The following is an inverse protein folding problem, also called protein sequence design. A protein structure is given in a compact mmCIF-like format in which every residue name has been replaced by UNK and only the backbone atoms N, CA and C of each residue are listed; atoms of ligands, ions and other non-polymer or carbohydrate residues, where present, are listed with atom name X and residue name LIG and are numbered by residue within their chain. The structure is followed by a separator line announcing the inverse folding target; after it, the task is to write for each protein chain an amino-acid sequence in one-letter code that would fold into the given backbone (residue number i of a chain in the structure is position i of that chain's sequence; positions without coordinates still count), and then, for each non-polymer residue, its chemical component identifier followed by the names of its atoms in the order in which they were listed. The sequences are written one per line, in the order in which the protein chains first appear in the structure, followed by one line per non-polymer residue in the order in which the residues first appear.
data_IF_151406037058
#
_entry.id   IF_151406037058
#
_cell.length_a   1.000
_cell.length_b   1.000
_cell.length_c   1.000
_cell.angle_alpha   90.00
_cell.angle_beta   90.00
_cell.angle_gamma   90.00
#
_symmetry.space_group_name_H-M   'P 1'
#
loop_
_entity.id
_entity.type
_entity.pdbx_description
1 polymer ?
#
# COMPACT_ATOMS: atom_id res chain seq x y z
N UNK A 1 28.42 -51.39 -71.66
CA UNK A 1 27.12 -50.93 -71.30
C UNK A 1 26.93 -51.19 -69.72
N UNK A 2 27.68 -50.46 -68.65
CA UNK A 2 27.64 -49.33 -68.05
C UNK A 2 26.49 -49.81 -66.45
N UNK A 3 27.08 -50.44 -65.95
CA UNK A 3 27.46 -49.48 -64.17
C UNK A 3 25.98 -49.37 -63.28
N UNK A 4 25.54 -49.78 -62.42
CA UNK A 4 27.01 -49.52 -61.34
C UNK A 4 25.62 -49.56 -59.99
N UNK A 5 26.39 -50.20 -58.82
CA UNK A 5 26.39 -50.08 -57.35
C UNK A 5 25.16 -48.84 -56.95
N UNK A 6 24.14 -49.06 -56.24
CA UNK A 6 23.75 -48.02 -54.79
C UNK A 6 23.71 -48.60 -53.95
N UNK A 7 24.55 -47.31 -53.17
CA UNK A 7 24.73 -47.80 -51.75
C UNK A 7 24.10 -46.82 -51.29
N UNK A 8 23.04 -47.41 -50.51
CA UNK A 8 22.55 -46.50 -49.73
C UNK A 8 22.73 -45.83 -48.27
N UNK A 9 23.65 -44.60 -48.48
CA UNK A 9 24.11 -43.87 -47.45
C UNK A 9 23.10 -43.04 -47.03
N UNK A 10 22.31 -43.37 -45.78
CA UNK A 10 21.42 -42.48 -45.27
C UNK A 10 22.25 -41.55 -43.71
N UNK A 11 21.87 -40.63 -44.02
CA UNK A 11 22.60 -39.09 -43.48
C UNK A 11 22.28 -39.43 -42.09
N UNK A 12 23.93 -39.70 -41.30
CA UNK A 12 23.75 -39.41 -39.81
C UNK A 12 22.84 -37.73 -39.65
N UNK A 13 21.90 -37.45 -39.19
CA UNK A 13 21.65 -36.21 -38.82
C UNK A 13 21.94 -35.65 -37.31
N UNK A 14 22.92 -34.80 -37.45
CA UNK A 14 23.42 -33.52 -36.56
C UNK A 14 22.31 -32.81 -36.06
N UNK A 15 21.91 -33.46 -35.03
CA UNK A 15 21.08 -33.06 -33.76
C UNK A 15 21.67 -31.50 -33.39
N UNK A 16 22.19 -30.63 -33.92
CA UNK A 16 22.34 -29.36 -33.10
C UNK A 16 21.60 -29.27 -32.10
N UNK A 17 22.27 -29.85 -30.98
CA UNK A 17 21.27 -29.37 -29.56
C UNK A 17 21.42 -27.55 -28.93
N UNK A 18 20.58 -27.27 -30.21
CA UNK A 18 19.80 -26.01 -29.51
C UNK A 18 19.21 -26.05 -28.04
N UNK A 19 20.10 -25.60 -27.16
CA UNK A 19 19.60 -25.83 -25.93
C UNK A 19 18.37 -24.67 -25.66
N UNK A 20 17.36 -25.69 -25.58
CA UNK A 20 16.01 -24.71 -25.36
C UNK A 20 16.33 -24.29 -23.63
N UNK A 21 16.55 -23.52 -24.08
CA UNK A 21 16.25 -22.21 -22.45
C UNK A 21 15.14 -22.48 -22.13
N UNK A 22 15.15 -23.63 -21.32
CA UNK A 22 13.41 -23.36 -20.36
C UNK A 22 13.36 -22.06 -19.68
N UNK A 23 12.50 -21.36 -20.61
CA UNK A 23 11.79 -20.10 -20.31
C UNK A 23 11.67 -20.13 -18.79
N UNK A 24 12.08 -19.64 -17.95
CA UNK A 24 12.28 -19.65 -16.26
C UNK A 24 11.19 -18.89 -16.70
N UNK A 25 9.51 -18.72 -16.43
CA UNK A 25 8.34 -18.40 -15.42
C UNK A 25 8.91 -17.04 -14.98
N UNK A 26 8.62 -15.58 -15.66
CA UNK A 26 8.61 -14.81 -14.49
C UNK A 26 7.37 -14.99 -14.22
N UNK A 27 7.35 -14.13 -12.31
CA UNK A 27 6.20 -13.70 -11.69
C UNK A 27 6.66 -12.15 -10.71
N UNK A 28 5.24 -11.54 -10.91
CA UNK A 28 5.18 -10.65 -9.95
C UNK A 28 3.49 -10.56 -9.74
N UNK A 29 3.99 -10.16 -8.30
CA UNK A 29 2.93 -10.17 -7.45
C UNK A 29 2.14 -8.72 -7.48
N UNK A 30 2.56 -7.60 -8.61
CA UNK A 30 1.84 -6.75 -9.28
C UNK A 30 0.60 -7.53 -10.24
N UNK A 31 0.41 -8.65 -10.81
CA UNK A 31 -0.01 -9.58 -11.68
C UNK A 31 -0.17 -10.70 -11.29
N UNK A 32 -0.77 -11.19 -9.85
CA UNK A 32 -1.52 -12.42 -9.62
C UNK A 32 -2.56 -12.75 -10.35
N UNK A 33 -2.43 -14.15 -11.02
CA UNK A 33 -3.41 -14.52 -11.35
C UNK A 33 -5.13 -14.41 -11.11
N UNK A 34 -5.21 -14.53 -10.25
CA UNK A 34 -6.41 -14.61 -9.39
C UNK A 34 -7.10 -13.43 -8.25
N UNK A 35 -6.06 -12.56 -8.08
CA UNK A 35 -6.15 -11.21 -7.57
C UNK A 35 -5.57 -9.82 -7.73
N UNK A 36 -4.88 -9.99 -8.83
CA UNK A 36 -4.68 -8.57 -9.49
C UNK A 36 -3.64 -8.16 -8.63
N UNK A 37 -3.55 -7.39 -8.17
CA UNK A 37 -2.28 -5.88 -7.64
C UNK A 37 -2.37 -6.70 -6.39
N UNK A 38 -1.55 -7.00 -5.67
CA UNK A 38 -1.52 -7.56 -4.29
C UNK A 38 -0.52 -6.92 -3.63
N UNK A 39 0.33 -5.81 -4.48
CA UNK A 39 1.47 -5.08 -3.75
C UNK A 39 0.51 -3.40 -3.54
N UNK A 40 0.85 -3.23 -2.39
CA UNK A 40 0.59 -1.74 -1.86
C UNK A 40 1.41 -0.51 -3.00
N UNK A 41 0.92 0.56 -3.11
CA UNK A 41 1.47 1.83 -3.58
C UNK A 41 3.10 1.86 -3.24
N UNK A 42 2.93 2.37 -4.63
CA UNK A 42 4.66 3.16 -4.27
C UNK A 42 4.71 4.77 -3.71
N UNK A 43 5.37 4.32 -2.69
CA UNK A 43 4.95 5.83 -1.34
C UNK A 43 6.40 7.16 -1.69
N UNK A 44 6.64 8.15 -1.27
CA UNK A 44 7.72 8.98 -1.47
C UNK A 44 7.78 9.47 -0.08
N UNK A 45 9.30 8.89 -0.15
CA UNK A 45 10.49 9.90 1.33
C UNK A 45 11.17 10.88 0.64
N UNK A 46 11.35 11.06 -0.44
CA UNK A 46 12.46 12.15 -1.35
C UNK A 46 11.94 13.72 -0.45
N UNK A 47 12.88 14.75 -0.90
CA UNK A 47 12.05 15.66 -0.66
C UNK A 47 12.50 16.91 0.43
N UNK A 48 12.93 15.86 1.47
CA UNK A 48 13.60 16.33 3.31
C UNK A 48 14.98 16.73 3.05
N UNK A 49 15.08 18.11 2.97
CA UNK A 49 16.43 18.56 3.10
C UNK A 49 17.01 18.43 4.11
N UNK A 50 18.35 17.88 3.97
CA UNK A 50 19.38 17.36 5.17
C UNK A 50 19.20 16.21 6.38
N UNK A 51 18.65 15.13 5.32
CA UNK A 51 18.77 13.70 5.74
C UNK A 51 19.51 13.14 5.00
N UNK A 52 20.63 11.94 5.32
CA UNK A 52 20.67 10.82 4.15
C UNK A 52 19.92 9.53 3.79
N UNK A 53 19.42 9.99 2.91
CA UNK A 53 17.91 9.08 1.68
C UNK A 53 18.18 7.59 2.10
N UNK A 54 19.38 7.07 3.00
CA UNK A 54 19.57 5.96 2.96
C UNK A 54 18.90 5.41 4.47
N UNK A 55 18.95 6.16 5.22
CA UNK A 55 18.04 5.46 6.47
C UNK A 55 16.28 5.48 6.53
N UNK A 56 15.85 6.36 5.44
CA UNK A 56 14.35 6.25 5.16
C UNK A 56 13.84 4.88 4.12
N UNK A 57 14.71 5.04 3.18
CA UNK A 57 15.15 3.81 2.48
C UNK A 57 14.70 2.51 3.17
N UNK A 58 15.15 2.07 4.21
CA UNK A 58 15.26 1.01 4.69
C UNK A 58 14.18 0.68 5.38
N UNK A 59 13.47 1.70 6.00
CA UNK A 59 12.26 2.07 6.81
C UNK A 59 10.59 1.71 5.72
N UNK A 60 11.00 2.12 4.79
CA UNK A 60 10.00 2.38 3.72
C UNK A 60 10.08 0.94 2.84
N UNK A 61 11.14 0.21 2.52
CA UNK A 61 11.45 -1.06 1.97
C UNK A 61 10.89 -2.24 2.97
N UNK A 62 10.79 -2.31 4.47
CA UNK A 62 10.84 -2.89 5.44
C UNK A 62 9.11 -3.08 5.60
N UNK A 63 8.99 -1.75 6.01
CA UNK A 63 7.23 -1.63 6.01
C UNK A 63 6.22 -1.71 4.83
N UNK A 64 6.50 -1.90 3.54
CA UNK A 64 6.32 -2.23 2.42
C UNK A 64 6.24 -3.51 1.94
N UNK A 65 7.96 -4.66 2.39
CA UNK A 65 7.57 -5.79 2.55
C UNK A 65 6.38 -6.78 3.51
N UNK A 66 6.25 -5.95 4.51
CA UNK A 66 5.17 -6.33 5.67
C UNK A 66 3.88 -6.20 5.30
N UNK A 67 3.54 -5.16 4.66
CA UNK A 67 2.29 -5.03 4.23
C UNK A 67 1.55 -5.76 2.87
N UNK A 68 2.84 -6.24 2.26
CA UNK A 68 2.26 -6.71 1.07
C UNK A 68 2.37 -8.15 0.93
N UNK A 69 2.99 -8.89 2.09
CA UNK A 69 3.24 -10.46 2.56
C UNK A 69 1.90 -10.40 3.39
N UNK A 70 1.23 -8.98 4.44
CA UNK A 70 -0.14 -9.20 4.65
C UNK A 70 -1.50 -9.28 3.59
N UNK A 71 -1.22 -8.50 2.27
CA UNK A 71 -1.71 -8.51 1.59
C UNK A 71 -2.26 -9.69 0.37
N UNK A 72 -0.97 -10.58 0.69
CA UNK A 72 -0.93 -11.86 -0.10
C UNK A 72 -1.93 -13.31 1.31
N UNK A 73 -1.94 -12.98 2.47
CA UNK A 73 -2.89 -13.18 3.33
C UNK A 73 -4.25 -13.08 3.10
N UNK A 74 -4.68 -11.82 3.03
CA UNK A 74 -5.80 -11.28 2.70
C UNK A 74 -6.09 -10.63 1.25
N UNK A 75 -5.83 -11.43 -0.05
CA UNK A 75 -5.98 -10.47 -1.04
C UNK A 75 -7.05 -9.73 -1.47
N UNK A 76 -7.87 -10.31 -1.04
CA UNK A 76 -9.33 -9.48 -1.22
C UNK A 76 -9.76 -8.13 -0.53
N UNK A 77 -8.83 -8.39 0.55
CA UNK A 77 -9.15 -6.84 1.99
C UNK A 77 -8.35 -5.54 1.17
N UNK A 78 -9.21 -4.42 1.44
CA UNK A 78 -8.16 -3.36 1.38
C UNK A 78 -6.31 -3.61 1.59
N UNK A 79 -5.60 -3.31 1.54
CA UNK A 79 -4.06 -3.30 1.63
C UNK A 79 -3.70 -2.96 2.91
N UNK A 80 -2.87 -3.00 3.49
CA UNK A 80 -2.77 -2.15 4.70
C UNK A 80 -0.67 -0.66 4.26
N UNK A 81 -1.44 -0.08 5.18
CA UNK A 81 0.48 0.84 5.43
C UNK A 81 0.76 0.81 6.73
N UNK A 82 1.84 0.06 7.11
CA UNK A 82 2.29 0.35 8.42
C UNK A 82 2.99 1.65 8.31
N UNK A 83 2.87 2.44 9.51
CA UNK A 83 3.58 3.52 9.86
C UNK A 83 5.42 3.51 9.98
N UNK A 84 5.60 4.34 9.13
CA UNK A 84 6.87 4.66 8.65
C UNK A 84 7.88 5.80 10.03
N UNK A 85 6.52 6.47 10.16
CA UNK A 85 6.99 7.46 11.29
C UNK A 85 6.99 7.25 12.53
N UNK A 86 6.25 5.98 13.02
CA UNK A 86 6.82 5.39 14.48
C UNK A 86 8.23 4.68 14.49
N UNK A 87 8.67 3.88 13.40
CA UNK A 87 9.59 3.63 13.03
C UNK A 87 10.52 4.88 13.07
N UNK A 88 10.53 5.77 12.10
CA UNK A 88 11.65 6.99 11.98
C UNK A 88 11.44 7.56 13.76
N UNK A 89 10.70 7.95 14.53
CA UNK A 89 10.70 8.47 15.55
C UNK A 89 11.81 7.23 16.69
N UNK A 90 11.09 6.03 16.36
CA UNK A 90 11.73 5.27 17.94
C UNK A 90 12.81 4.48 17.71
N UNK A 91 13.57 4.09 16.40
CA UNK A 91 15.08 3.65 16.20
C UNK A 91 15.77 4.72 16.09
N UNK A 92 16.90 4.34 17.16
CA UNK A 92 18.39 5.12 17.43
C UNK A 92 18.85 5.55 16.10
N UNK A 93 19.40 6.93 16.09
CA UNK A 93 20.15 7.53 14.89
C UNK A 93 21.40 7.20 14.81
N UNK A 94 22.03 5.91 15.67
CA UNK A 94 23.35 5.54 15.50
C UNK A 94 22.82 4.47 14.40
N UNK A 95 21.91 4.14 14.06
CA UNK A 95 21.36 3.32 13.28
C UNK A 95 21.04 3.34 12.24
N UNK A 96 22.13 3.32 11.35
CA UNK A 96 21.95 3.67 9.75
C UNK A 96 21.46 2.77 8.65
N UNK A 97 19.93 2.62 9.20
CA UNK A 97 18.97 1.92 7.66
C UNK A 97 19.39 0.64 7.64
N UNK A 98 19.92 -0.07 8.60
CA UNK A 98 20.11 -1.75 8.55
C UNK A 98 18.52 -2.12 8.94
N UNK A 99 18.41 -3.43 7.60
CA UNK A 99 16.93 -3.66 7.29
C UNK A 99 17.22 -4.24 8.69
N UNK A 100 18.12 -5.55 8.94
CA UNK A 100 18.20 -6.08 10.61
C UNK A 100 17.53 -5.36 11.82
N UNK A 101 18.12 -4.16 11.60
CA UNK A 101 17.84 -3.64 13.00
C UNK A 101 16.33 -3.00 13.38
N UNK A 102 15.76 -2.80 12.17
CA UNK A 102 14.65 -2.46 12.21
C UNK A 102 13.48 -3.89 12.21
N UNK A 103 14.03 -4.82 11.76
CA UNK A 103 13.25 -6.21 11.80
C UNK A 103 13.38 -6.47 13.38
N UNK A 104 14.49 -6.47 14.38
CA UNK A 104 14.58 -6.61 15.62
C UNK A 104 14.07 -5.74 16.87
N UNK A 105 13.81 -4.53 15.84
CA UNK A 105 12.84 -3.57 16.89
C UNK A 105 11.68 -3.90 16.82
N UNK A 106 11.32 -4.35 15.12
CA UNK A 106 9.27 -4.51 15.34
C UNK A 106 9.23 -6.27 16.00
N UNK A 107 10.05 -6.93 15.70
CA UNK A 107 9.89 -8.19 16.96
C UNK A 107 9.59 -8.06 18.18
N UNK A 108 10.99 -7.26 18.53
CA UNK A 108 10.76 -6.51 20.29
C UNK A 108 9.44 -5.77 20.70
N UNK A 109 9.23 -4.82 19.66
CA UNK A 109 7.92 -4.12 20.17
C UNK A 109 7.27 -4.23 19.50
N UNK A 110 7.01 -5.89 19.26
CA UNK A 110 5.47 -6.44 18.41
C UNK A 110 4.70 -5.54 17.41
N UNK A 111 5.69 -5.66 16.75
CA UNK A 111 4.62 -5.19 15.29
C UNK A 111 4.72 -3.08 15.45
N UNK A 112 4.53 -3.27 14.02
CA UNK A 112 4.32 -1.60 13.59
C UNK A 112 2.92 -1.42 14.05
N UNK A 113 1.95 0.16 14.33
CA UNK A 113 0.85 0.62 14.13
C UNK A 113 0.51 0.76 12.92
N UNK A 114 -0.84 0.74 12.19
CA UNK A 114 -1.12 1.49 10.86
C UNK A 114 -0.83 3.15 10.66
N UNK A 115 -0.31 3.29 9.77
CA UNK A 115 -0.16 4.62 9.04
C UNK A 115 -1.48 5.70 9.41
N UNK A 116 -2.64 5.28 10.23
CA UNK A 116 -4.04 6.07 10.27
C UNK A 116 -3.19 6.05 12.22
N UNK A 117 -2.23 5.99 12.44
CA UNK A 117 -2.32 6.29 14.33
C UNK A 117 -0.93 7.17 13.76
N UNK A 118 -0.03 7.30 13.01
CA UNK A 118 0.81 8.38 12.86
C UNK A 118 1.25 8.42 11.17
N UNK A 119 0.63 8.81 10.56
CA UNK A 119 1.27 9.66 9.26
C UNK A 119 2.64 10.19 9.03
N UNK A 120 3.49 9.28 8.18
CA UNK A 120 4.42 10.71 7.43
C UNK A 120 5.01 11.82 7.18
N UNK A 121 6.01 12.52 8.81
CA UNK A 121 6.09 14.12 8.62
C UNK A 121 7.51 14.23 7.74
N UNK A 122 8.35 13.12 7.76
CA UNK A 122 9.39 13.60 6.83
C UNK A 122 10.24 13.94 7.98
N UNK A 123 9.76 13.89 9.06
CA UNK A 123 11.15 14.75 10.32
C UNK A 123 10.89 13.68 11.81
N UNK A 124 11.79 13.15 12.09
CA UNK A 124 12.02 12.26 13.67
C UNK A 124 11.84 13.40 14.24
N UNK A 125 10.22 12.98 14.87
CA UNK A 125 10.20 13.07 16.32
C UNK A 125 10.67 12.04 18.01
N UNK A 126 10.29 12.69 18.45
CA UNK A 126 10.12 11.99 20.04
C UNK A 126 9.84 10.81 20.33
N UNK A 127 10.27 9.22 20.35
CA UNK A 127 9.65 8.78 20.42
C UNK A 127 8.62 8.51 22.06
N UNK A 128 7.52 9.27 21.68
CA UNK A 128 6.42 9.21 22.79
C UNK A 128 5.09 8.33 22.41
N UNK A 129 4.51 8.33 23.85
CA UNK A 129 2.79 7.56 23.24
C UNK A 129 2.11 8.35 22.47
N UNK A 130 2.17 9.38 22.50
CA UNK A 130 1.44 10.89 21.90
C UNK A 130 2.11 10.39 20.31
N UNK A 131 3.32 10.17 19.63
CA UNK A 131 4.27 9.98 18.21
C UNK A 131 4.72 8.63 17.84
N UNK A 132 3.23 7.71 18.48
CA UNK A 132 3.36 6.61 18.37
C UNK A 132 1.66 6.04 17.08
N UNK A 133 0.93 6.74 18.48
CA UNK A 133 -0.63 6.37 18.26
C UNK A 133 -1.14 7.80 18.22
N UNK A 134 -2.29 8.50 17.80
CA UNK A 134 -2.47 9.54 18.49
C UNK A 134 -4.19 9.78 17.19
N UNK A 135 -5.28 10.49 17.98
CA UNK A 135 -6.31 10.43 17.56
C UNK A 135 -6.60 11.92 18.02
N UNK A 136 -7.31 13.08 17.30
CA UNK A 136 -7.82 14.15 17.58
C UNK A 136 -9.34 14.35 17.71
N UNK A 137 -10.00 14.78 18.40
CA UNK A 137 -11.45 15.06 18.40
C UNK A 137 -11.69 16.28 18.97
N UNK A 138 -12.31 17.61 17.99
CA UNK A 138 -12.26 19.12 18.45
C UNK A 138 -11.44 19.61 18.93
N UNK A 139 -10.63 19.78 18.26
CA UNK A 139 -9.12 20.57 18.54
C UNK A 139 -8.09 19.74 19.99
N UNK A 140 -8.88 18.66 20.27
CA UNK A 140 -8.10 17.94 21.10
C UNK A 140 -7.59 16.69 20.68
N UNK A 141 -6.01 16.66 20.92
CA UNK A 141 -4.93 15.51 20.35
C UNK A 141 -4.74 14.61 21.76
N UNK A 142 -5.17 13.18 21.85
CA UNK A 142 -4.67 12.32 22.49
C UNK A 142 -4.19 11.44 21.79
N UNK A 143 -3.20 10.78 23.04
CA UNK A 143 -2.43 9.40 22.90
C UNK A 143 -3.54 8.38 22.84
N UNK A 144 -3.31 7.23 21.82
CA UNK A 144 -3.84 6.08 22.11
C UNK A 144 -4.00 5.34 22.93
N UNK A 145 -4.25 4.51 23.86
CA UNK A 145 -3.82 3.83 25.02
C UNK A 145 -3.43 2.29 24.36
N UNK A 146 -4.52 1.97 23.48
CA UNK A 146 -4.77 0.80 22.90
C UNK A 146 -5.22 0.56 21.59
N UNK A 147 -4.09 0.03 20.57
CA UNK A 147 -4.35 0.16 19.05
C UNK A 147 -3.85 -1.12 18.37
N UNK A 148 -4.10 -1.25 17.15
CA UNK A 148 -3.20 -2.74 16.70
C UNK A 148 -1.87 -2.45 15.93
N UNK A 149 -1.68 -3.43 16.18
CA UNK A 149 0.24 -3.30 15.38
C UNK A 149 0.02 -4.67 14.75
N UNK A 150 1.04 -4.93 13.64
CA UNK A 150 1.11 -5.76 12.71
C UNK A 150 3.21 -6.36 13.00
N UNK A 151 2.52 -7.46 14.03
CA UNK A 151 3.54 -8.20 14.08
C UNK A 151 4.46 -8.94 12.93
N UNK A 152 5.70 -9.47 13.31
CA UNK A 152 6.25 -10.23 12.56
C UNK A 152 6.45 -11.76 13.53
N UNK A 153 6.53 -12.90 13.13
CA UNK A 153 7.02 -13.67 14.19
C UNK A 153 8.76 -14.24 13.82
N UNK A 154 9.32 -13.96 12.86
CA UNK A 154 10.46 -14.62 12.10
C UNK A 154 11.02 -13.44 11.30
N UNK A 155 12.12 -13.22 11.15
CA UNK A 155 13.06 -12.92 10.12
C UNK A 155 14.20 -13.66 9.48
N UNK A 156 14.76 -13.45 8.61
CA UNK A 156 15.83 -13.95 8.26
C UNK A 156 16.74 -13.77 6.64
N UNK A 157 17.79 -13.30 6.82
CA UNK A 157 18.59 -12.94 5.97
C UNK A 157 18.04 -14.09 4.47
N UNK A 158 18.13 -13.57 3.29
CA UNK A 158 17.91 -14.34 1.95
C UNK A 158 19.40 -14.85 1.29
N UNK A 159 19.54 -16.02 1.17
CA UNK A 159 20.19 -16.45 0.22
C UNK A 159 20.21 -16.00 -1.32
N UNK A 160 20.82 -15.40 -1.84
CA UNK A 160 20.44 -14.77 -3.41
C UNK A 160 20.21 -15.69 -4.35
N UNK A 161 20.70 -16.98 -4.07
CA UNK A 161 20.66 -18.13 -4.74
C UNK A 161 19.04 -18.55 -5.01
N UNK A 162 17.92 -18.31 -3.62
CA UNK A 162 16.98 -18.66 -3.66
C UNK A 162 16.22 -17.46 -3.40
N UNK A 163 16.49 -16.10 -4.23
CA UNK A 163 15.80 -15.09 -4.16
C UNK A 163 14.42 -15.27 -4.87
N UNK A 164 14.36 -16.15 -6.16
CA UNK A 164 12.83 -15.90 -6.80
C UNK A 164 12.54 -16.94 -6.29
N UNK A 165 12.69 -18.02 -5.64
CA UNK A 165 11.60 -19.40 -4.86
C UNK A 165 11.27 -18.68 -3.66
N UNK A 166 12.09 -17.85 -2.68
CA UNK A 166 11.88 -17.05 -1.52
C UNK A 166 10.39 -15.38 -2.03
N UNK A 167 10.79 -15.07 -2.99
CA UNK A 167 9.32 -13.89 -3.60
C UNK A 167 8.20 -14.22 -3.93
N UNK A 168 8.46 -15.78 -4.99
CA UNK A 168 7.21 -16.60 -5.19
C UNK A 168 6.44 -17.09 -4.14
N UNK A 169 6.91 -18.02 -3.74
CA UNK A 169 6.66 -18.96 -2.45
C UNK A 169 6.18 -17.63 -1.09
N UNK A 170 6.70 -17.10 -1.03
CA UNK A 170 6.59 -16.20 0.77
C UNK A 170 6.26 -14.52 0.67
N UNK A 171 6.46 -14.68 -1.02
CA UNK A 171 5.88 -12.70 -1.02
C UNK A 171 7.35 -12.19 -0.87
N UNK A 172 6.79 -10.57 -1.67
CA UNK A 172 8.35 -9.54 -1.55
C UNK A 172 9.11 -9.57 -0.09
N UNK A 173 10.76 -9.19 -0.52
CA UNK A 173 11.78 -9.15 0.19
C UNK A 173 12.27 -7.53 0.43
N UNK A 174 12.76 -7.27 1.41
CA UNK A 174 13.33 -6.09 1.60
C UNK A 174 14.69 -6.40 1.44
N UNK A 175 15.59 -5.17 0.34
CA UNK A 175 16.37 -5.63 0.32
C UNK A 175 17.33 -3.97 0.15
N UNK A 176 18.95 -4.14 0.82
CA UNK A 176 19.66 -3.44 -0.09
C UNK A 176 20.49 -3.46 -1.34
N UNK A 177 20.94 -2.90 -2.32
CA UNK A 177 21.36 -2.69 -3.25
C UNK A 177 22.87 -2.32 -3.32
N UNK A 178 23.83 -2.35 -4.26
CA UNK A 178 25.27 -2.07 -4.22
C UNK A 178 25.38 -0.52 -4.06
N UNK A 179 24.47 0.23 -4.27
CA UNK A 179 24.68 1.82 -4.09
C UNK A 179 23.92 2.34 -2.80
N UNK A 180 23.82 1.37 -1.91
CA UNK A 180 24.05 1.75 -0.80
C UNK A 180 21.94 2.20 -0.27
N UNK A 181 21.23 2.27 -1.61
CA UNK A 181 20.08 2.43 -1.34
C UNK A 181 19.42 1.48 -0.95
N UNK A 182 17.88 1.13 -1.12
CA UNK A 182 17.06 0.36 -0.39
C UNK A 182 15.75 -0.16 -1.59
N UNK A 183 14.91 -1.18 -1.40
CA UNK A 183 13.80 -1.50 -2.01
C UNK A 183 13.09 -2.62 -1.64
N UNK A 184 11.92 -2.62 -1.85
CA UNK A 184 11.51 -4.45 -2.03
C UNK A 184 10.93 -4.86 -3.24
N UNK A 185 11.67 -5.74 -3.29
CA UNK A 185 11.54 -6.73 -4.60
C UNK A 185 9.88 -7.84 -4.42
N UNK A 186 9.27 -7.06 -5.65
CA UNK A 186 8.47 -8.04 -5.49
C UNK A 186 7.70 -8.67 -6.82
N UNK A 187 8.91 -8.80 -7.24
CA UNK A 187 8.78 -9.61 -8.77
C UNK A 187 10.15 -10.15 -9.39
N UNK A 188 10.17 -10.89 -10.36
CA UNK A 188 11.22 -10.56 -11.49
C UNK A 188 10.73 -11.69 -12.67
N UNK A 189 11.88 -10.95 -14.00
CA UNK A 189 10.95 -11.03 -15.18
C UNK A 189 11.98 -12.44 -16.00
N UNK A 190 11.64 -12.59 -17.15
CA UNK A 190 12.06 -14.04 -17.57
C UNK A 190 14.09 -14.27 -17.78
N UNK A 191 13.80 -12.75 -18.71
CA UNK A 191 15.59 -12.10 -18.82
C UNK A 191 16.23 -12.23 -17.49
N UNK A 192 15.80 -12.03 -16.10
CA UNK A 192 16.83 -12.20 -14.55
C UNK A 192 16.75 -11.02 -14.50
N UNK A 193 15.65 -10.21 -14.76
CA UNK A 193 15.58 -8.77 -13.76
C UNK A 193 14.83 -8.91 -13.03
N UNK A 194 15.10 -7.83 -11.47
CA UNK A 194 14.19 -7.63 -10.20
C UNK A 194 13.02 -6.89 -10.10
N UNK A 195 11.90 -6.77 -10.08
CA UNK A 195 10.84 -5.94 -9.75
C UNK A 195 11.25 -4.49 -8.37
N UNK A 196 12.43 -3.66 -8.58
CA UNK A 196 12.23 -2.97 -7.25
C UNK A 196 11.19 -2.02 -6.95
N UNK A 197 10.67 -1.96 -5.98
CA UNK A 197 10.24 -1.26 -5.68
C UNK A 197 10.82 -0.06 -4.34
N UNK A 198 10.82 1.23 -5.17
CA UNK A 198 11.84 2.30 -4.40
C UNK A 198 11.14 2.72 -3.55
N UNK A 199 10.11 3.04 -3.55
CA UNK A 199 9.24 4.29 -2.37
C UNK A 199 9.79 5.68 -2.99
N UNK A 200 9.98 6.01 -4.27
CA UNK A 200 10.48 7.03 -4.22
C UNK A 200 9.59 8.11 -4.94
N UNK A 201 8.18 8.12 -5.04
CA UNK A 201 7.06 8.38 -5.50
C UNK A 201 6.86 7.65 -6.92
N UNK A 202 5.27 7.74 -7.37
CA UNK A 202 5.02 7.29 -8.74
C UNK A 202 5.58 8.12 -9.74
N UNK A 203 6.48 8.99 -9.71
CA UNK A 203 7.23 9.65 -10.98
C UNK A 203 8.81 8.90 -10.98
N UNK A 204 9.08 8.19 -10.00
CA UNK A 204 10.73 7.56 -10.07
C UNK A 204 10.54 6.11 -11.00
N UNK A 205 11.52 6.11 -12.08
CA UNK A 205 11.74 4.84 -12.41
C UNK A 205 10.16 4.69 -13.49
N UNK A 206 10.12 3.10 -13.56
CA UNK A 206 8.54 2.85 -14.31
C UNK A 206 7.44 3.29 -12.76
N UNK A 207 7.15 4.04 -12.41
CA UNK A 207 5.53 4.19 -11.42
C UNK A 207 5.95 3.99 -10.42
N UNK A 208 7.39 3.98 -9.59
CA UNK A 208 8.31 3.82 -8.50
C UNK A 208 9.02 2.51 -8.38
N UNK A 209 9.30 2.01 -9.49
CA UNK A 209 9.77 0.49 -9.65
C UNK A 209 11.04 0.41 -10.46
N UNK A 210 12.27 -0.04 -10.44
CA UNK A 210 12.93 -0.33 -10.66
C UNK A 210 13.59 -1.53 -11.23
N UNK A 211 14.19 -1.86 -12.36
CA UNK A 211 14.49 -2.70 -13.35
C UNK A 211 16.16 -3.59 -11.73
N UNK A 212 16.18 -4.09 -11.86
CA UNK A 212 17.40 -4.65 -11.21
C UNK A 212 17.99 -6.02 -11.33
N UNK A 213 19.23 -6.22 -12.12
CA UNK A 213 19.78 -6.84 -11.87
C UNK A 213 20.40 -7.77 -10.61
N UNK A 214 20.32 -9.30 -10.45
CA UNK A 214 21.43 -9.94 -9.50
C UNK A 214 22.21 -9.18 -8.85
N UNK A 215 23.32 -8.59 -9.50
CA UNK A 215 24.14 -8.63 -9.14
C UNK A 215 24.74 -7.23 -8.29
N UNK A 216 23.59 -6.17 -8.86
CA UNK A 216 23.01 -5.12 -8.11
C UNK A 216 22.55 -5.14 -6.61
N UNK A 217 22.21 -6.36 -6.19
CA UNK A 217 21.71 -6.64 -5.24
C UNK A 217 22.68 -7.21 -3.80
N UNK A 218 22.84 -6.31 -2.78
CA UNK A 218 23.38 -6.45 -1.99
C UNK A 218 23.06 -7.14 -0.94
N UNK A 219 22.25 -7.56 -0.77
CA UNK A 219 21.60 -8.54 0.88
C UNK A 219 20.29 -7.84 0.78
N UNK A 220 18.73 -9.40 0.90
CA UNK A 220 17.77 -9.03 1.26
C UNK A 220 17.62 -10.13 2.29
N UNK A 221 16.52 -9.24 2.93
CA UNK A 221 15.56 -10.10 4.24
C UNK A 221 14.14 -10.43 3.78
N UNK A 222 13.64 -11.40 4.38
CA UNK A 222 12.42 -12.34 4.25
C UNK A 222 11.85 -12.22 5.61
N UNK A 223 10.66 -12.08 5.91
CA UNK A 223 9.63 -12.07 7.26
C UNK A 223 8.78 -13.43 7.27
N UNK A 224 8.37 -13.93 8.69
CA UNK A 224 7.14 -14.69 8.42
C UNK A 224 6.30 -13.86 9.53
N UNK A 225 5.32 -14.10 9.17
CA UNK A 225 3.65 -13.10 9.49
C UNK A 225 2.66 -14.43 9.79
N UNK A 226 2.51 -14.74 11.05
CA UNK A 226 1.49 -16.24 11.42
C UNK A 226 0.17 -15.68 11.75
N UNK A 227 0.20 -14.39 12.55
CA UNK A 227 -1.34 -13.94 12.38
C UNK A 227 -1.56 -12.59 11.39
N UNK A 228 -2.41 -13.19 10.35
CA UNK A 228 -2.88 -12.34 9.50
C UNK A 228 -3.54 -11.34 9.58
N UNK A 229 -3.09 -10.07 9.77
CA UNK A 229 -3.82 -8.71 10.60
C UNK A 229 -5.56 -8.99 10.38
N UNK A 230 -6.25 -9.25 10.79
CA UNK A 230 -7.67 -9.53 10.42
C UNK A 230 -8.65 -7.91 9.91
N UNK A 231 -8.46 -7.93 8.69
CA UNK A 231 -9.32 -6.62 8.27
C UNK A 231 -10.63 -7.25 8.73
N UNK A 232 -11.56 -6.37 9.86
CA UNK A 232 -11.95 -6.65 10.83
C UNK A 232 -13.55 -6.89 10.26
N UNK A 233 -14.05 -8.70 9.77
CA UNK A 233 -14.93 -8.97 9.73
C UNK A 233 -15.46 -8.88 11.25
N UNK A 234 -16.98 -8.30 11.10
CA UNK A 234 -17.72 -8.23 12.35
C UNK A 234 -17.39 -8.44 13.39
N UNK A 235 -17.47 -9.81 13.66
CA UNK A 235 -17.21 -10.47 14.88
C UNK A 235 -16.03 -10.26 15.52
N UNK A 236 -14.84 -9.77 14.92
CA UNK A 236 -13.77 -9.42 15.63
C UNK A 236 -14.09 -7.77 16.23
N UNK A 237 -14.21 -7.08 15.47
CA UNK A 237 -14.96 -5.95 15.86
C UNK A 237 -16.03 -5.88 17.02
N UNK A 238 -16.64 -6.55 17.05
CA UNK A 238 -17.36 -6.90 18.49
C UNK A 238 -16.45 -6.92 20.02
N UNK A 239 -15.21 -8.05 19.75
CA UNK A 239 -14.69 -8.57 20.82
C UNK A 239 -13.53 -7.46 20.98
N UNK A 240 -13.59 -6.89 19.71
CA UNK A 240 -12.30 -5.54 20.32
C UNK A 240 -12.82 -4.27 20.76
N UNK A 241 -14.33 -3.93 20.68
CA UNK A 241 -14.79 -3.15 21.07
C UNK A 241 -15.52 -3.57 22.80
N UNK A 242 -14.70 -4.75 23.14
CA UNK A 242 -15.29 -5.02 24.45
C UNK A 242 -13.64 -4.82 25.45
N UNK A 243 -13.18 -5.23 24.81
CA UNK A 243 -11.43 -4.69 25.21
C UNK A 243 -11.27 -3.16 25.54
N UNK A 244 -11.60 -2.22 24.15
CA UNK A 244 -12.09 -0.86 23.95
C UNK A 244 -13.40 0.09 24.80
N UNK A 245 -13.34 -0.03 25.74
CA UNK A 245 -14.39 0.45 26.14
C UNK A 245 -14.29 2.15 26.06
N UNK A 246 -14.99 2.91 25.34
CA UNK A 246 -15.39 3.71 24.99
C UNK A 246 -14.40 4.62 23.84
N UNK A 247 -14.70 5.05 22.63
CA UNK A 247 -15.39 6.18 22.30
C UNK A 247 -16.04 5.96 20.80
N UNK A 248 -16.42 4.81 20.45
CA UNK A 248 -17.81 5.11 19.06
C UNK A 248 -18.83 4.86 19.89
N UNK A 249 -18.95 6.68 20.17
CA UNK A 249 -20.61 6.39 20.04
C UNK A 249 -20.70 6.19 18.17
N UNK A 250 -21.61 4.68 18.56
CA UNK A 250 -22.77 4.26 17.41
C UNK A 250 -23.60 5.54 17.44
N UNK A 251 -23.05 6.38 16.89
CA UNK A 251 -24.34 7.46 15.62
C UNK A 251 -24.73 5.92 15.20
N UNK A 252 -26.31 5.27 15.77
CA UNK A 252 -27.00 5.08 14.89
C UNK A 252 -27.08 6.09 13.81
N UNK A 253 -27.28 6.33 12.52
CA UNK A 253 -27.69 7.47 11.73
C UNK A 253 -29.29 7.34 12.20
N UNK A 254 -29.79 7.56 13.18
CA UNK A 254 -31.29 7.99 13.54
C UNK A 254 -30.97 9.45 13.24
N UNK A 255 -30.36 9.81 12.30
CA UNK A 255 -30.24 11.36 11.62
C UNK A 255 -31.44 10.84 10.88
N UNK A 256 -32.88 11.57 11.69
CA UNK A 256 -34.36 11.85 10.20
C UNK A 256 -32.94 12.49 9.35
N UNK A 257 -33.50 12.61 8.74
CA UNK A 257 -33.34 13.25 6.85
C UNK A 257 -34.20 14.11 7.04
N UNK A 258 -33.76 15.12 7.90
CA UNK A 258 -34.03 16.63 7.96
C UNK A 258 -33.09 17.59 7.19
N UNK A 259 -31.91 16.96 6.79
CA UNK A 259 -31.14 18.14 6.46
C UNK A 259 -31.57 18.25 4.77
N UNK A 260 -32.99 19.05 4.65
CA UNK A 260 -33.14 19.31 3.12
C UNK A 260 -32.16 20.89 2.73
N UNK A 261 -31.60 21.27 3.72
CA UNK A 261 -31.26 22.61 3.71
C UNK A 261 -29.79 22.13 3.16
N UNK A 262 -29.14 20.77 2.42
CA UNK A 262 -28.21 20.75 1.73
C UNK A 262 -28.36 20.17 0.30
N UNK A 263 -29.92 19.75 0.10
CA UNK A 263 -30.00 19.61 -1.43
C UNK A 263 -30.89 20.77 -2.12
N UNK A 264 -31.19 21.54 -1.68
CA UNK A 264 -31.48 23.16 -2.92
C UNK A 264 -30.16 23.44 -3.65
N UNK A 265 -29.18 23.00 -3.89
CA UNK A 265 -28.32 23.40 -4.91
C UNK A 265 -27.51 21.82 -5.64
N UNK A 266 -28.52 20.90 -5.92
CA UNK A 266 -28.28 20.00 -6.70
C UNK A 266 -29.61 20.19 -7.69
N UNK A 267 -30.19 20.79 -8.36
CA UNK A 267 -31.15 20.86 -9.74
C UNK A 267 -30.35 20.79 -11.03
N UNK A 268 -28.85 21.00 -10.81
CA UNK A 268 -28.61 20.77 -11.80
C UNK A 268 -28.07 19.02 -12.19
N UNK A 269 -29.29 18.82 -13.36
CA UNK A 269 -28.96 17.15 -13.71
C UNK A 269 -28.28 16.42 -13.11
N UNK A 270 -28.64 15.36 -12.02
CA UNK A 270 -27.35 14.59 -12.32
C UNK A 270 -28.46 13.89 -13.40
N UNK A 271 -27.83 13.39 -14.40
CA UNK A 271 -28.67 12.36 -15.32
C UNK A 271 -29.03 11.07 -14.65
N UNK A 272 -30.22 11.13 -15.15
CA UNK A 272 -30.58 9.71 -14.00
C UNK A 272 -29.80 8.21 -14.13
N UNK A 273 -29.19 8.28 -12.95
CA UNK A 273 -28.59 7.25 -12.90
C UNK A 273 -29.40 6.14 -13.07
N UNK A 274 -28.89 4.65 -13.75
CA UNK A 274 -29.55 3.95 -14.30
C UNK A 274 -30.43 3.38 -12.85
N UNK A 275 -31.71 3.55 -12.91
CA UNK A 275 -31.76 3.45 -11.40
C UNK A 275 -32.19 1.89 -11.56
N UNK A 276 -31.69 0.90 -10.61
CA UNK A 276 -31.55 -0.48 -10.39
C UNK A 276 -32.59 -0.43 -9.26
N UNK A 277 -33.71 -1.71 -9.57
CA UNK A 277 -34.64 -1.62 -9.03
C UNK A 277 -34.48 -2.44 -7.66
N UNK A 278 -34.63 -2.17 -6.31
CA UNK A 278 -34.39 -2.83 -5.15
C UNK A 278 -34.32 -3.99 -5.29
N UNK A 279 -35.45 -4.91 -5.74
CA UNK A 279 -35.46 -6.26 -5.66
C UNK A 279 -34.25 -6.81 -6.82
N UNK A 280 -33.17 -6.09 -6.95
CA UNK A 280 -32.51 -6.68 -8.53
C UNK A 280 -31.13 -6.53 -7.79
N UNK A 281 -31.20 -5.51 -6.45
CA UNK A 281 -29.92 -5.33 -5.35
C UNK A 281 -29.71 -7.11 -4.91
N UNK A 282 -27.83 -7.23 -4.44
CA UNK A 282 -28.02 -8.62 -3.80
C UNK A 282 -28.05 -7.85 -2.42
N UNK A 283 -29.03 -9.28 -1.70
CA UNK A 283 -29.01 -8.70 -0.21
C UNK A 283 -27.88 -8.51 0.45
N UNK A 284 -26.37 -8.71 0.58
CA UNK A 284 -25.09 -8.21 1.07
C UNK A 284 -24.47 -7.92 -0.37
N UNK A 285 -23.56 -6.39 -0.36
CA UNK A 285 -22.39 -5.94 -0.86
C UNK A 285 -21.58 -5.06 -0.35
N UNK A 286 -20.41 -5.29 -0.65
CA UNK A 286 -19.36 -4.88 -0.02
C UNK A 286 -17.91 -4.70 -1.09
N UNK A 287 -17.42 -3.51 -1.03
CA UNK A 287 -16.02 -3.53 -1.95
C UNK A 287 -15.11 -3.63 -1.19
N UNK A 288 -15.22 -3.62 0.08
CA UNK A 288 -14.04 -4.06 0.82
C UNK A 288 -13.56 -5.59 0.81
N UNK A 289 -14.33 -6.61 0.23
CA UNK A 289 -14.01 -7.79 -0.09
C UNK A 289 -13.85 -8.57 -1.89
N UNK A 290 -13.03 -7.13 -2.46
CA UNK A 290 -12.87 -7.15 -3.75
C UNK A 290 -11.54 -6.67 -4.40
N UNK A 291 -10.53 -6.78 -3.47
CA UNK A 291 -9.24 -5.66 -3.93
C UNK A 291 -9.96 -4.47 -4.61
N UNK A 292 -10.86 -3.85 -4.47
CA UNK A 292 -10.63 -2.78 -5.17
C UNK A 292 -10.52 -1.29 -4.06
N UNK A 293 -11.05 -1.37 -3.26
CA UNK A 293 -10.28 -0.37 -2.29
C UNK A 293 -9.20 0.16 -2.12
N UNK A 294 -8.86 1.80 -1.98
CA UNK A 294 -7.32 2.31 -1.01
C UNK A 294 -7.51 2.04 0.44
N UNK A 295 -6.64 1.74 0.85
CA UNK A 295 -5.81 1.79 2.42
C UNK A 295 -6.42 2.90 3.14
N UNK A 296 -7.38 2.91 4.45
CA UNK A 296 -7.62 4.01 4.99
C UNK A 296 -6.66 4.42 5.39
N UNK A 297 -7.20 6.31 5.21
CA UNK A 297 -6.09 7.46 5.23
C UNK A 297 -7.00 8.15 6.79
N UNK A 298 -5.99 8.60 7.45
CA UNK A 298 -6.63 9.65 8.81
C UNK A 298 -6.03 10.95 8.23
N UNK A 299 -6.68 12.00 9.04
CA UNK A 299 -6.57 13.65 8.58
C UNK A 299 -5.99 14.06 10.00
N UNK A 300 -5.49 12.89 11.18
CA UNK A 300 -5.23 13.73 12.64
C UNK A 300 -3.74 13.04 12.95
N UNK A 301 -3.18 13.30 11.17
CA UNK A 301 -1.43 12.82 11.38
C UNK A 301 -0.74 14.04 11.91
N UNK A 302 -0.95 15.51 11.87
CA UNK A 302 -0.57 16.52 12.73
C UNK A 302 -0.50 17.26 14.01
N UNK A 303 0.25 18.08 14.36
CA UNK A 303 0.61 18.31 15.30
C UNK A 303 -0.91 19.12 16.18
N UNK A 304 -1.92 19.54 15.39
CA UNK A 304 -3.18 19.26 15.94
C UNK A 304 -3.65 18.97 14.90
N UNK A 305 -5.38 19.43 15.12
CA UNK A 305 -6.71 18.43 14.68
C UNK A 305 -6.53 19.23 13.54
N UNK A 306 -6.84 19.16 12.61
CA UNK A 306 -7.39 19.96 10.92
C UNK A 306 -8.80 18.99 10.37
N UNK A 307 -10.08 20.19 10.24
CA UNK A 307 -11.02 19.89 10.06
C UNK A 307 -11.12 19.15 8.29
N UNK A 308 -10.47 18.50 7.85
CA UNK A 308 -10.38 17.30 6.39
C UNK A 308 -11.11 16.75 6.26
N UNK A 309 -12.01 16.44 6.84
CA UNK A 309 -12.58 15.33 6.33
C UNK A 309 -13.40 15.23 4.91
N UNK A 310 -13.73 16.85 4.90
CA UNK A 310 -14.61 16.96 3.19
C UNK A 310 -13.51 16.78 2.51
N UNK A 311 -12.19 16.98 2.57
CA UNK A 311 -11.26 16.37 1.66
C UNK A 311 -10.60 15.08 1.65
N UNK A 312 -10.69 14.34 2.52
CA UNK A 312 -10.21 12.76 2.87
C UNK A 312 -11.38 12.23 1.72
N UNK A 313 -12.85 12.50 2.17
CA UNK A 313 -13.87 11.92 1.56
C UNK A 313 -13.96 11.55 0.35
N UNK A 314 -13.45 13.38 -0.30
CA UNK A 314 -13.25 13.06 -1.90
C UNK A 314 -12.15 12.61 -1.94
N UNK A 315 -10.95 12.48 -1.67
CA UNK A 315 -9.48 12.05 -2.20
C UNK A 315 -9.81 10.13 -2.03
N UNK A 316 -10.31 9.77 -1.22
CA UNK A 316 -10.62 8.46 -1.26
C UNK A 316 -11.37 8.10 -1.91
N UNK A 317 -12.89 8.64 -1.87
CA UNK A 317 -13.75 8.32 -2.96
C UNK A 317 -13.09 8.51 -4.66
N UNK A 318 -12.45 9.03 -4.72
CA UNK A 318 -12.10 9.63 -5.95
C UNK A 318 -10.42 8.33 -6.36
N UNK A 319 -10.13 8.15 -5.54
CA UNK A 319 -9.02 6.87 -5.30
C UNK A 319 -9.48 5.43 -5.75
N UNK A 320 -10.78 5.52 -5.05
CA UNK A 320 -11.51 4.07 -5.07
C UNK A 320 -12.10 4.02 -6.59
N UNK A 321 -12.88 4.75 -6.78
CA UNK A 321 -13.38 4.80 -8.28
C UNK A 321 -12.31 4.36 -9.24
N UNK A 322 -11.13 5.14 -9.32
CA UNK A 322 -10.08 5.24 -10.06
C UNK A 322 -9.94 3.79 -10.15
N UNK A 323 -9.68 3.20 -9.37
CA UNK A 323 -9.46 1.39 -9.27
C UNK A 323 -10.99 0.48 -9.82
N UNK A 324 -11.96 1.20 -9.22
CA UNK A 324 -12.87 0.04 -9.14
C UNK A 324 -13.17 0.29 -10.96
N UNK A 325 -12.82 1.31 -11.95
CA UNK A 325 -13.21 1.63 -12.97
C UNK A 325 -12.43 1.14 -14.17
N UNK A 326 -10.86 1.59 -13.51
CA UNK A 326 -9.98 0.71 -14.35
C UNK A 326 -10.27 -0.67 -14.70
N UNK A 327 -9.24 -1.56 -14.15
CA UNK A 327 -8.94 -3.15 -14.12
C UNK A 327 -9.48 -3.93 -12.80
N UNK A 328 -10.30 -2.92 -11.98
CA UNK A 328 -10.79 -3.51 -11.03
C UNK A 328 -9.43 -4.08 -9.66
N UNK A 329 -9.30 -4.90 -9.64
CA UNK A 329 -8.32 -5.70 -8.65
C UNK A 329 -6.88 -5.75 -9.33
N UNK A 330 -7.02 -5.69 -10.92
CA UNK A 330 -5.52 -5.44 -11.57
C UNK A 330 -4.76 -4.28 -11.28
N UNK A 331 -5.45 -3.51 -10.73
CA UNK A 331 -4.67 -1.82 -10.91
C UNK A 331 -4.26 -1.63 -9.32
N UNK A 332 -3.33 -1.05 -9.86
CA UNK A 332 -1.78 -0.07 -8.64
C UNK A 332 -3.08 0.80 -8.04
N UNK A 333 -2.90 0.54 -6.73
CA UNK A 333 -3.50 1.54 -5.71
C UNK A 333 -3.10 2.73 -5.68
N UNK A 334 -3.81 4.07 -6.34
CA UNK A 334 -3.81 5.37 -6.87
C UNK A 334 -3.55 5.63 -5.33
N UNK A 335 -3.09 6.74 -4.88
CA UNK A 335 -3.27 7.79 -3.80
C UNK A 335 -3.45 9.35 -3.97
N UNK A 336 -4.97 9.62 -4.10
CA UNK A 336 -5.15 10.98 -4.51
C UNK A 336 -4.85 12.15 -3.36
N UNK A 337 -3.82 12.78 -3.49
CA UNK A 337 -3.37 13.87 -2.38
C UNK A 337 -5.03 14.73 -1.64
N UNK A 338 -4.89 14.44 -0.10
CA UNK A 338 -5.87 15.28 0.03
C UNK A 338 -5.15 16.64 0.61
N UNK A 339 -4.06 16.97 0.46
CA UNK A 339 -3.67 18.15 0.92
C UNK A 339 -3.52 18.83 0.01
N UNK A 340 -3.42 18.59 -1.16
CA UNK A 340 -3.91 18.96 -2.59
C UNK A 340 -5.30 19.68 -2.32
N UNK A 341 -5.89 19.10 -2.19
CA UNK A 341 -7.30 19.59 -1.97
C UNK A 341 -7.51 20.36 -0.72
N UNK A 342 -6.97 20.13 0.08
CA UNK A 342 -6.94 21.41 1.39
C UNK A 342 -6.36 22.75 0.94
N UNK A 343 -5.27 22.80 0.14
CA UNK A 343 -4.36 23.68 -0.36
C UNK A 343 -4.90 24.94 -1.42
N UNK A 344 -6.11 23.82 -2.38
CA UNK A 344 -6.17 24.45 -3.37
C UNK A 344 -7.73 24.82 -3.90
N UNK A 345 -8.54 23.93 -3.05
CA UNK A 345 -9.63 24.05 -3.28
C UNK A 345 -10.31 24.81 -2.15
N UNK A 346 -10.87 26.19 -2.98
CA UNK A 346 -11.46 27.42 -2.12
C UNK A 346 -12.45 27.37 -2.99
N UNK A 347 -13.79 27.28 -2.12
CA UNK A 347 -15.29 27.82 -2.02
C UNK A 347 -15.75 28.43 -1.18
N UNK A 348 -16.98 28.74 -1.52
CA UNK A 348 -17.43 29.47 -0.38
C UNK A 348 -18.18 29.01 0.90
N UNK A 349 -17.69 27.46 1.01
CA UNK A 349 -17.62 26.75 2.03
C UNK A 349 -16.41 26.05 2.58
N UNK A 350 -15.24 25.87 1.92
CA UNK A 350 -13.98 25.24 1.95
C UNK A 350 -13.02 26.44 2.67
N UNK A 351 -12.71 26.10 3.70
CA UNK A 351 -11.39 26.45 4.09
C UNK A 351 -9.96 25.93 4.84
N UNK A 352 -9.42 25.10 4.05
CA UNK A 352 -8.51 24.01 4.37
C UNK A 352 -8.70 23.07 5.46
N UNK A 353 -7.94 23.30 6.72
CA UNK A 353 -8.41 22.67 8.18
C UNK A 353 -9.46 23.29 8.88
N UNK A 354 -10.38 24.88 8.18
CA UNK A 354 -11.19 25.06 9.07
C UNK A 354 -12.61 24.66 8.82
N UNK A 355 -12.63 22.90 8.01
CA UNK A 355 -13.49 23.08 7.72
C UNK A 355 -13.96 22.83 6.06
N UNK A 356 -14.91 22.29 5.34
CA UNK A 356 -15.35 22.78 3.60
C UNK A 356 -16.14 21.70 3.16
N UNK A 357 -17.12 21.47 1.99
CA UNK A 357 -17.53 20.43 1.25
C UNK A 357 -16.83 20.12 0.36
N UNK A 358 -17.06 18.83 0.37
CA UNK A 358 -17.03 18.17 -0.85
C UNK A 358 -17.52 18.31 -1.88
N UNK A 359 -18.65 18.38 -1.81
CA UNK A 359 -19.26 18.86 -3.36
C UNK A 359 -17.94 20.20 -4.01
N UNK A 360 -17.43 21.01 -3.26
CA UNK A 360 -16.39 21.84 -4.37
C UNK A 360 -15.23 21.84 -4.70
N UNK A 361 -15.19 20.32 -4.35
CA UNK A 361 -13.33 19.76 -4.68
C UNK A 361 -14.08 18.89 -6.50
N UNK A 362 -15.73 18.66 -6.39
CA UNK A 362 -15.12 17.77 -8.20
C UNK A 362 -15.57 18.66 -9.07
N UNK A 363 -15.64 19.88 -9.32
CA UNK A 363 -15.38 20.73 -10.37
C UNK A 363 -13.87 21.37 -10.91
N UNK A 364 -13.52 21.06 -9.12
CA UNK A 364 -11.79 21.50 -8.57
C UNK A 364 -11.25 20.52 -9.85
N UNK A 365 -11.18 19.11 -9.52
CA UNK A 365 -10.42 18.03 -9.87
C UNK A 365 -11.22 18.68 -11.69
N UNK A 366 -12.29 18.36 -12.37
CA UNK A 366 -12.45 18.48 -13.14
C UNK A 366 -11.61 19.26 -13.79
N UNK A 367 -11.82 20.92 -13.73
CA UNK A 367 -10.88 22.20 -14.11
C UNK A 367 -9.25 21.49 -14.12
N UNK A 368 -8.78 20.72 -13.38
CA UNK A 368 -7.16 20.62 -13.12
C UNK A 368 -6.93 19.10 -13.50
N UNK A 369 -7.70 18.03 -13.86
CA UNK A 369 -7.66 16.97 -14.47
C UNK A 369 -7.52 16.12 -12.99
#
# INVERSE_FOLDING_TARGET
LFMGHIVLFVFLSLVLSSAVRVKGEGFDWRHHEEHGNIVSATRNYMGLRHRKSSQLGAIFAVTAMIADRLAIFQPLKPKVQLSNQVLSNCLDAEVFGSIEQILQYILHNRGVPDRTCMGFRGRKEQCTPRNTCVNCYMFRCKAKASYLKYPITKYQSIDSSVLKDEIKEHGPVACIFNDLSFGELVGFTDDGHFNAKRDLGVFHGNEGYDAITREHIKQCWGVTIDEPYRYVDHGLAEILRFESLWEIQSTKFEGSLSNERGTTNSKSRHQSLRHIPISNLPTNFSWMNRNTLTPVQSHHNGPGYCGACWSMAAASTFSDRLKIHSTGSASMDVFVSPQSIIDCVKGNRSHGCFGGDSADVWPYYNKVG
#
